data_IF_322750396639
#
_entry.id   IF_322750396639
#
_cell.length_a   1.000
_cell.length_b   1.000
_cell.length_c   1.000
_cell.angle_alpha   90.00
_cell.angle_beta   90.00
_cell.angle_gamma   90.00
#
_symmetry.space_group_name_H-M   'P 1'
#
loop_
_entity.id
_entity.type
_entity.pdbx_description
1 polymer ?
#
# COMPACT_ATOMS: atom_id res chain seq x y z
N UNK A 1 4.76 -8.33 3.20
CA UNK A 1 5.31 -7.24 3.17
C UNK A 1 5.71 -7.13 1.69
N UNK A 2 5.87 -5.83 1.32
CA UNK A 2 6.71 -5.24 0.11
C UNK A 2 6.27 -6.24 -1.19
N UNK A 3 5.10 -6.43 -1.17
CA UNK A 3 4.50 -7.37 -2.42
C UNK A 3 4.24 -6.53 -3.34
N UNK A 4 3.96 -4.87 -2.90
CA UNK A 4 3.57 -3.88 -4.10
C UNK A 4 2.36 -3.26 -4.29
N UNK A 5 1.86 -3.96 -3.22
CA UNK A 5 0.42 -3.49 -2.93
C UNK A 5 -0.15 -1.98 -3.12
N UNK A 6 0.81 -0.69 -2.50
CA UNK A 6 0.82 0.67 -2.44
C UNK A 6 1.09 1.13 -4.28
N UNK A 7 2.23 -0.02 -4.82
CA UNK A 7 2.19 0.71 -6.09
C UNK A 7 1.53 0.15 -6.96
N UNK A 8 0.72 -0.97 -6.70
CA UNK A 8 -0.37 -1.34 -7.47
C UNK A 8 -2.09 -0.26 -7.50
N UNK A 9 -1.76 -0.36 -6.17
CA UNK A 9 -2.94 1.08 -5.90
C UNK A 9 -2.89 2.40 -6.94
N UNK A 10 -1.50 2.84 -6.56
CA UNK A 10 -1.28 4.12 -7.28
C UNK A 10 -1.13 3.68 -9.15
N UNK A 11 -0.72 2.76 -9.60
CA UNK A 11 -1.26 2.33 -10.89
C UNK A 11 -2.42 2.41 -11.07
N UNK A 12 -3.30 1.22 -10.84
CA UNK A 12 -4.93 1.06 -11.05
C UNK A 12 -5.58 2.95 -10.78
N UNK A 13 -5.18 3.40 -9.99
CA UNK A 13 -5.93 5.03 -9.54
C UNK A 13 -4.85 5.75 -10.48
N UNK A 14 -4.30 5.40 -11.32
CA UNK A 14 -3.96 6.78 -11.89
C UNK A 14 -3.12 7.71 -11.46
N UNK A 15 -3.11 7.80 -10.23
CA UNK A 15 -2.36 8.98 -9.12
C UNK A 15 -1.46 8.64 -8.24
N UNK A 16 -0.76 8.83 -7.05
CA UNK A 16 -0.06 8.43 -6.18
C UNK A 16 -1.11 9.02 -5.25
N UNK A 17 -1.87 8.36 -4.82
CA UNK A 17 -2.50 7.97 -3.42
C UNK A 17 -1.43 7.24 -2.37
N UNK A 18 -0.77 6.25 -2.34
CA UNK A 18 -0.19 5.81 -1.43
C UNK A 18 1.17 6.12 -1.46
N UNK A 19 1.87 6.33 -0.36
CA UNK A 19 3.66 6.24 -0.54
C UNK A 19 4.40 5.04 -0.83
N UNK A 20 5.37 5.35 -1.47
CA UNK A 20 5.57 3.65 -2.08
C UNK A 20 7.69 3.89 -1.64
N UNK A 21 7.84 2.30 -0.72
CA UNK A 21 9.52 2.37 0.00
C UNK A 21 9.46 1.06 -0.09
N UNK A 22 11.00 0.84 -0.19
CA UNK A 22 12.01 -0.64 -0.52
C UNK A 22 11.57 -1.26 1.31
N UNK A 23 11.18 0.10 1.99
CA UNK A 23 11.22 -0.42 3.75
C UNK A 23 10.04 -1.51 4.21
N UNK A 24 9.95 -2.39 4.35
CA UNK A 24 8.79 -3.41 5.06
C UNK A 24 8.18 -1.89 5.45
N UNK A 25 6.45 -2.31 5.61
CA UNK A 25 5.58 -1.33 6.80
C UNK A 25 5.30 -0.32 6.12
N UNK A 26 5.27 -0.05 5.08
CA UNK A 26 5.79 1.80 4.36
C UNK A 26 4.16 2.43 4.70
N UNK A 27 3.25 1.36 4.54
CA UNK A 27 1.64 1.52 4.54
C UNK A 27 1.42 1.60 5.96
N UNK A 28 1.18 2.23 7.13
CA UNK A 28 0.45 2.41 8.26
C UNK A 28 -1.19 2.56 8.58
N UNK A 29 -1.47 3.14 7.31
CA UNK A 29 -2.90 3.71 7.74
C UNK A 29 -3.73 3.04 6.70
N UNK A 30 -5.03 3.12 6.95
CA UNK A 30 -5.77 2.88 5.49
C UNK A 30 -5.89 3.61 4.60
N UNK A 31 -5.42 3.49 3.64
CA UNK A 31 -5.51 4.38 2.48
C UNK A 31 -6.28 4.01 1.46
N UNK A 32 -7.39 5.31 1.21
CA UNK A 32 -8.76 4.86 -0.03
C UNK A 32 -7.84 5.43 -1.14
N UNK A 33 -8.07 4.77 -2.57
CA UNK A 33 -7.88 4.66 -3.59
C UNK A 33 -8.28 4.56 -4.67
N UNK A 34 -9.37 5.65 -5.44
CA UNK A 34 -10.53 5.84 -5.99
C UNK A 34 -9.94 5.87 -7.41
N UNK A 35 -11.26 4.85 -7.87
CA UNK A 35 -10.85 4.86 -9.55
C UNK A 35 -11.82 4.92 -10.24
N UNK A 36 -12.55 5.90 -11.16
CA UNK A 36 -13.75 5.72 -11.46
C UNK A 36 -14.06 6.29 -13.03
N UNK A 37 -14.15 4.75 -13.43
CA UNK A 37 -14.10 5.11 -14.90
C UNK A 37 -15.60 4.88 -15.73
N UNK A 38 -15.96 4.73 -16.78
CA UNK A 38 -17.33 4.72 -17.55
C UNK A 38 -18.09 3.20 -16.84
N UNK A 39 -17.06 2.48 -16.32
CA UNK A 39 -17.92 1.19 -15.96
C UNK A 39 -18.38 1.38 -14.23
N UNK A 40 -18.01 2.26 -13.81
CA UNK A 40 -18.35 3.14 -12.35
C UNK A 40 -17.35 3.31 -11.38
N UNK A 41 -16.93 2.74 -10.27
CA UNK A 41 -16.33 3.22 -9.50
C UNK A 41 -15.91 1.76 -8.51
N UNK A 42 -14.29 1.92 -8.18
CA UNK A 42 -14.00 0.92 -7.36
C UNK A 42 -12.85 1.64 -6.67
N UNK A 43 -13.34 1.61 -5.26
CA UNK A 43 -12.16 2.27 -3.67
C UNK A 43 -11.28 0.69 -3.44
N UNK A 44 -10.34 1.06 -3.58
CA UNK A 44 -9.28 0.36 -2.99
C UNK A 44 -8.86 0.60 -1.83
N UNK A 45 -8.85 0.00 -0.61
CA UNK A 45 -8.11 0.11 0.74
C UNK A 45 -7.18 -0.33 0.86
N UNK A 46 -5.64 0.52 0.82
CA UNK A 46 -4.53 0.06 1.03
C UNK A 46 -4.10 -0.16 2.46
N UNK A 47 -4.16 -1.52 2.85
CA UNK A 47 -3.94 -1.94 3.90
C UNK A 47 -2.14 -2.25 4.57
N UNK A 48 -2.14 -1.98 5.81
CA UNK A 48 -0.55 -2.15 5.84
C UNK A 48 -0.29 -3.83 5.41
N UNK A 49 1.34 -4.15 5.36
CA UNK A 49 1.85 -5.20 5.55
C UNK A 49 1.20 -6.12 6.45
N UNK A 50 0.57 -7.69 6.53
CA UNK A 50 0.77 -8.85 7.69
C UNK A 50 2.11 -9.26 7.77
N UNK A 51 2.48 -8.71 9.65
CA UNK A 51 3.80 -9.43 9.91
C UNK A 51 3.41 -10.49 11.20
N UNK A 52 4.19 -11.03 11.26
CA UNK A 52 4.13 -11.92 12.47
C UNK A 52 4.87 -11.08 13.53
N UNK A 53 4.64 -10.84 14.58
CA UNK A 53 5.11 -10.06 15.36
C UNK A 53 4.30 -9.51 16.40
N UNK A 54 4.75 -9.67 17.52
CA UNK A 54 3.80 -9.24 19.31
C UNK A 54 3.92 -8.19 19.98
N UNK A 55 4.49 -6.94 18.82
CA UNK A 55 4.49 -6.05 19.48
C UNK A 55 3.64 -5.37 19.31
N UNK A 56 3.09 -4.70 20.29
CA UNK A 56 1.77 -3.32 20.35
C UNK A 56 1.33 -3.26 18.91
N UNK A 57 2.25 -2.18 18.49
CA UNK A 57 2.34 -1.65 16.67
C UNK A 57 1.46 -2.79 16.07
N UNK A 58 2.50 -3.99 15.59
CA UNK A 58 1.99 -4.75 15.07
C UNK A 58 0.67 -5.38 14.96
N UNK A 59 0.06 -5.87 16.32
CA UNK A 59 -1.50 -5.91 16.69
C UNK A 59 -1.95 -4.85 16.00
N UNK A 60 -1.83 -3.81 16.13
CA UNK A 60 -2.87 -2.76 15.62
C UNK A 60 -2.82 -2.91 14.20
N UNK A 61 -1.72 -3.14 13.26
CA UNK A 61 -1.86 -3.46 11.68
C UNK A 61 -2.52 -4.54 11.66
N UNK A 62 -2.13 -5.86 11.96
CA UNK A 62 -3.03 -6.65 12.23
C UNK A 62 -5.17 -6.79 12.17
N UNK A 63 -4.86 -5.96 13.08
CA UNK A 63 -6.56 -5.51 13.52
C UNK A 63 -6.95 -5.03 12.69
N UNK A 64 -6.09 -3.91 11.73
CA UNK A 64 -6.93 -2.98 10.66
C UNK A 64 -6.96 -3.82 9.56
N UNK A 65 -5.84 -4.62 9.44
CA UNK A 65 -6.45 -5.78 7.96
C UNK A 65 -7.89 -6.56 7.77
N UNK A 66 -7.85 -7.13 9.26
CA UNK A 66 -8.83 -8.35 9.81
C UNK A 66 -10.22 -7.26 9.61
N UNK A 67 -10.13 -5.84 10.35
CA UNK A 67 -11.18 -4.93 10.33
C UNK A 67 -11.80 -4.61 9.16
N UNK A 68 -10.80 -4.74 8.05
CA UNK A 68 -10.90 -3.88 6.66
C UNK A 68 -11.71 -5.10 5.81
N UNK A 69 -10.66 -6.61 5.84
CA UNK A 69 -11.56 -7.86 4.93
C UNK A 69 -13.32 -7.86 5.25
N UNK A 70 -13.67 -7.27 6.59
CA UNK A 70 -14.85 -7.87 6.79
C UNK A 70 -15.80 -6.68 6.45
N UNK A 71 -15.03 -5.36 6.16
CA UNK A 71 -15.83 -3.89 5.26
C UNK A 71 -15.82 -4.45 3.73
N UNK A 72 -15.27 -5.27 3.39
CA UNK A 72 -14.83 -5.19 1.69
C UNK A 72 -16.21 -5.85 1.06
N UNK A 73 -16.24 -5.66 -0.39
CA UNK A 73 -17.16 -6.74 -1.26
C UNK A 73 -16.67 -7.44 -1.85
N UNK A 74 -15.20 -7.00 -1.88
CA UNK A 74 -13.77 -8.08 -2.58
C UNK A 74 -12.29 -7.87 -2.22
N UNK A 75 -11.65 -8.87 -2.15
CA UNK A 75 -10.26 -9.05 -2.11
C UNK A 75 -10.00 -8.98 -2.76
N UNK A 76 -8.43 -8.31 -3.05
CA UNK A 76 -7.57 -8.53 -3.90
C UNK A 76 -6.25 -8.82 -3.51
N UNK A 77 -5.76 -9.96 -2.97
CA UNK A 77 -4.84 -10.42 -2.80
C UNK A 77 -3.20 -10.29 -3.33
N UNK A 78 -2.59 -9.44 -3.22
CA UNK A 78 -1.18 -9.39 -3.89
C UNK A 78 -0.65 -10.33 -3.25
N UNK A 79 0.43 -10.85 -4.02
CA UNK A 79 1.46 -12.24 -4.11
C UNK A 79 2.53 -11.77 -4.59
N UNK A 80 3.72 -11.45 -4.06
CA UNK A 80 5.48 -11.30 -4.52
C UNK A 80 5.84 -12.94 -4.92
N UNK A 81 5.74 -13.08 -6.07
CA UNK A 81 6.53 -13.92 -7.48
C UNK A 81 8.26 -14.27 -7.55
N UNK A 82 8.74 -12.90 -6.74
CA UNK A 82 10.15 -13.10 -6.84
C UNK A 82 10.66 -13.64 -5.77
N UNK A 83 9.86 -14.43 -5.01
CA UNK A 83 10.52 -15.00 -3.74
C UNK A 83 9.09 -16.06 -3.08
N UNK A 84 9.60 -17.38 -2.56
CA UNK A 84 8.60 -18.38 -2.42
C UNK A 84 7.68 -17.71 -1.59
N UNK A 85 5.94 -18.50 -1.25
CA UNK A 85 5.55 -18.18 -0.41
C UNK A 85 6.23 -18.49 1.29
N UNK A 86 6.02 -18.03 2.07
CA UNK A 86 6.48 -18.08 3.47
C UNK A 86 5.46 -18.16 4.58
N UNK A 87 5.71 -18.04 6.13
CA UNK A 87 4.54 -17.76 6.94
C UNK A 87 3.66 -16.70 6.85
N UNK A 88 4.15 -15.40 6.74
CA UNK A 88 3.42 -14.37 6.09
C UNK A 88 2.16 -14.47 5.08
N UNK A 89 2.67 -15.52 3.89
CA UNK A 89 1.49 -15.54 2.76
C UNK A 89 0.63 -16.71 3.59
N UNK A 90 0.89 -17.31 4.01
CA UNK A 90 0.40 -18.71 4.94
C UNK A 90 -0.95 -17.89 6.47
N UNK A 91 -0.35 -17.09 6.71
CA UNK A 91 -1.47 -16.40 7.58
C UNK A 91 -2.54 -15.19 7.08
N UNK A 92 -2.18 -14.41 6.05
CA UNK A 92 -2.99 -14.33 5.05
C UNK A 92 -3.72 -14.67 4.46
N UNK A 93 -3.29 -15.88 3.79
CA UNK A 93 -4.37 -16.83 2.99
C UNK A 93 -5.13 -17.42 4.13
N UNK A 94 -4.45 -17.80 5.26
CA UNK A 94 -6.02 -18.12 6.25
C UNK A 94 -6.66 -17.13 6.49
N UNK A 95 -6.46 -16.18 6.75
CA UNK A 95 -7.43 -14.88 7.15
C UNK A 95 -8.24 -14.98 5.50
N UNK A 96 -7.81 -14.88 4.75
CA UNK A 96 -8.73 -14.27 3.11
C UNK A 96 -9.41 -15.68 2.80
N UNK A 97 -9.37 -17.03 3.54
CA UNK A 97 -9.72 -17.78 3.13
C UNK A 97 -11.38 -17.94 3.72
N UNK A 98 -11.48 -17.27 4.90
CA UNK A 98 -12.86 -17.29 5.47
C UNK A 98 -13.65 -16.12 4.47
N UNK A 99 -12.76 -15.09 3.76
CA UNK A 99 -14.01 -14.05 3.63
C UNK A 99 -14.91 -14.92 2.44
N UNK A 100 -16.11 -14.56 2.06
CA UNK A 100 -17.19 -15.09 1.39
C UNK A 100 -17.57 -14.38 0.25
N UNK A 101 -17.26 -13.13 -0.05
CA UNK A 101 -16.96 -12.49 -1.27
C UNK A 101 -15.61 -12.77 -2.27
N UNK A 102 -15.64 -12.16 -3.25
CA UNK A 102 -14.45 -12.49 -4.60
C UNK A 102 -13.26 -12.60 -4.11
N UNK A 103 -12.48 -13.42 -4.51
CA UNK A 103 -11.28 -13.38 -4.01
C UNK A 103 -10.22 -13.29 -5.32
N UNK A 104 -9.29 -12.15 -5.57
CA UNK A 104 -8.87 -12.26 -7.11
C UNK A 104 -7.18 -12.11 -6.41
N UNK A 105 -6.37 -13.07 -6.79
CA UNK A 105 -5.15 -13.06 -6.50
C UNK A 105 -4.32 -12.20 -7.68
N UNK A 106 -3.59 -11.68 -7.38
CA UNK A 106 -2.25 -10.65 -8.44
C UNK A 106 -1.06 -11.70 -7.79
N UNK A 107 -0.79 -12.16 -8.71
CA UNK A 107 0.81 -12.52 -9.06
C UNK A 107 1.54 -11.60 -9.65
N UNK A 108 2.00 -10.98 -8.23
CA UNK A 108 2.87 -9.48 -8.66
C UNK A 108 4.38 -9.95 -8.88
N UNK A 109 5.26 -9.26 -9.66
CA UNK A 109 6.27 -8.47 -10.18
C UNK A 109 6.82 -10.13 -10.79
N UNK A 110 5.84 -10.22 -12.16
CA UNK A 110 6.53 -11.34 -13.22
C UNK A 110 7.62 -10.60 -13.87
N UNK A 111 7.96 -9.93 -14.25
CA UNK A 111 9.12 -9.16 -14.71
C UNK A 111 10.58 -9.01 -13.33
N UNK A 112 10.33 -9.82 -12.59
CA UNK A 112 11.37 -9.95 -11.43
C UNK A 112 11.95 -11.80 -12.04
N UNK A 113 13.23 -12.01 -11.88
CA UNK A 113 13.87 -12.97 -12.39
C UNK A 113 14.89 -13.19 -11.44
N UNK A 114 15.10 -14.50 -10.77
CA UNK A 114 14.62 -16.13 -10.90
C UNK A 114 13.06 -15.77 -10.31
N UNK A 115 12.04 -16.28 -10.80
CA UNK A 115 10.56 -16.79 -10.48
C UNK A 115 10.34 -17.58 -9.64
N UNK A 116 9.05 -17.51 -8.86
CA UNK A 116 8.90 -18.62 -7.86
C UNK A 116 7.47 -18.56 -8.14
N UNK A 117 7.12 -18.58 -9.13
CA UNK A 117 5.23 -18.01 -9.81
C UNK A 117 4.96 -19.63 -9.53
N UNK A 118 5.27 -20.66 -10.01
CA UNK A 118 5.02 -21.75 -9.79
C UNK A 118 4.91 -22.27 -8.36
N UNK A 119 5.64 -22.15 -7.43
CA UNK A 119 4.90 -22.15 -6.10
C UNK A 119 4.43 -21.61 -5.76
N UNK A 120 4.38 -20.29 -5.91
CA UNK A 120 3.15 -19.17 -5.75
C UNK A 120 1.69 -20.20 -5.74
N UNK A 121 1.97 -20.34 -7.34
CA UNK A 121 0.25 -21.12 -7.82
C UNK A 121 -0.25 -22.30 -7.33
N UNK A 122 1.27 -23.42 -6.79
CA UNK A 122 0.74 -24.34 -6.24
C UNK A 122 0.25 -24.07 -4.29
N UNK A 123 0.87 -22.95 -3.94
CA UNK A 123 0.46 -22.33 -2.74
C UNK A 123 -1.03 -22.30 -2.77
N UNK A 124 -1.83 -21.71 -3.79
CA UNK A 124 -2.88 -20.67 -4.05
C UNK A 124 -3.56 -22.02 -4.27
N UNK A 125 -3.24 -23.01 -4.82
CA UNK A 125 -4.18 -24.42 -5.17
C UNK A 125 -4.52 -24.89 -4.03
N UNK A 126 -3.08 -25.09 -2.54
CA UNK A 126 -4.09 -25.52 -1.45
C UNK A 126 -4.62 -24.63 -0.56
N UNK A 127 -4.29 -23.35 -0.44
CA UNK A 127 -4.79 -22.34 0.33
C UNK A 127 -5.85 -21.76 -0.28
N UNK A 128 -6.16 -20.78 -1.26
CA UNK A 128 -7.32 -20.32 -2.07
C UNK A 128 -7.34 -21.02 -3.13
N UNK A 129 -7.76 -21.66 -2.98
CA UNK A 129 -8.42 -22.56 -4.50
C UNK A 129 -9.49 -22.19 -5.57
N UNK A 130 -10.11 -20.84 -4.68
CA UNK A 130 -11.27 -19.85 -5.14
C UNK A 130 -11.14 -18.92 -5.52
N UNK A 131 -9.90 -18.75 -5.12
CA UNK A 131 -9.24 -17.41 -6.07
C UNK A 131 -9.15 -17.51 -7.67
N UNK A 132 -9.29 -16.41 -7.95
CA UNK A 132 -9.20 -16.20 -9.17
C UNK A 132 -7.69 -15.56 -9.54
N UNK A 133 -6.87 -16.14 -10.57
CA UNK A 133 -5.56 -15.46 -10.34
C UNK A 133 -5.16 -14.56 -11.68
N UNK A 134 -4.43 -13.80 -11.54
CA UNK A 134 -3.73 -12.96 -12.17
C UNK A 134 -2.32 -12.51 -12.53
N UNK A 135 -1.38 -12.56 -13.27
CA UNK A 135 -0.37 -12.12 -13.10
C UNK A 135 -0.02 -11.10 -13.82
N UNK A 136 0.37 -10.17 -12.85
CA UNK A 136 0.64 -8.68 -13.06
C UNK A 136 2.56 -8.40 -13.14
N UNK A 137 2.85 -7.29 -13.36
CA UNK A 137 3.98 -6.33 -12.50
C UNK A 137 3.16 -5.02 -12.71
N UNK A 138 2.82 -4.68 -11.15
CA UNK A 138 2.78 -3.43 -10.81
C UNK A 138 3.81 -2.39 -11.44
N UNK A 139 5.06 -2.64 -11.80
CA UNK A 139 5.75 -1.51 -11.77
C UNK A 139 5.81 -1.13 -13.42
N UNK A 140 5.90 -2.37 -14.31
CA UNK A 140 5.59 -2.35 -16.11
C UNK A 140 4.23 -2.12 -16.22
N UNK A 141 3.16 -2.08 -15.08
CA UNK A 141 1.88 -2.07 -15.91
C UNK A 141 1.02 -3.56 -16.50
N UNK A 142 2.35 -4.45 -17.03
CA UNK A 142 1.65 -5.44 -17.63
C UNK A 142 0.85 -6.42 -16.34
N UNK A 143 -0.05 -7.09 -17.11
CA UNK A 143 -1.30 -7.75 -17.04
C UNK A 143 -2.28 -7.03 -16.31
N UNK A 144 -2.43 -5.48 -16.22
CA UNK A 144 -3.34 -4.39 -15.16
C UNK A 144 -4.57 -3.96 -15.82
N UNK A 145 -4.72 -3.78 -17.54
CA UNK A 145 -5.78 -3.79 -18.20
C UNK A 145 -6.91 -4.88 -17.90
N UNK A 146 -5.79 -6.32 -17.73
CA UNK A 146 -7.11 -7.31 -17.79
C UNK A 146 -7.29 -7.67 -15.95
N UNK A 147 -7.11 -7.32 -15.33
CA UNK A 147 -6.91 -7.18 -13.55
C UNK A 147 -8.19 -6.52 -13.42
N UNK A 148 -7.95 -5.28 -13.76
CA UNK A 148 -9.10 -4.22 -13.94
C UNK A 148 -10.30 -4.33 -14.30
N UNK A 149 -10.21 -5.14 -15.37
CA UNK A 149 -11.62 -5.23 -16.15
C UNK A 149 -12.09 -6.59 -15.32
N UNK A 150 -11.26 -7.37 -14.48
CA UNK A 150 -11.43 -8.59 -13.42
C UNK A 150 -11.93 -7.97 -12.36
N UNK A 151 -11.31 -6.79 -11.92
CA UNK A 151 -12.23 -6.20 -10.29
C UNK A 151 -13.20 -5.58 -10.52
N UNK A 152 -13.93 -4.99 -11.79
CA UNK A 152 -15.32 -4.57 -12.14
C UNK A 152 -16.25 -5.83 -12.44
N UNK A 153 -15.63 -6.67 -12.93
CA UNK A 153 -17.16 -7.84 -13.14
C UNK A 153 -17.16 -8.38 -11.94
N UNK A 154 -16.20 -8.72 -10.78
CA UNK A 154 -16.73 -9.49 -10.02
C UNK A 154 -17.16 -8.31 -8.78
N UNK A 155 -16.89 -6.93 -8.86
CA UNK A 155 -17.64 -5.79 -8.05
C UNK A 155 -19.25 -6.27 -8.30
N UNK A 156 -20.15 -5.74 -6.76
CA UNK A 156 -21.17 -5.99 -7.22
C UNK A 156 -21.58 -4.26 -7.81
N UNK A 157 -22.84 -4.24 -8.30
CA UNK A 157 -23.80 -2.80 -8.63
C UNK A 157 -23.76 -1.80 -7.50
N UNK A 158 -23.95 -0.88 -7.64
CA UNK A 158 -23.80 0.28 -6.75
C UNK A 158 -23.81 1.57 -7.53
N UNK A 159 -24.03 2.49 -6.50
CA UNK A 159 -23.98 3.74 -6.94
C UNK A 159 -22.70 4.02 -6.68
N UNK A 160 -22.13 5.73 -7.57
CA UNK A 160 -21.28 6.36 -7.09
C UNK A 160 -20.94 6.63 -5.55
N UNK A 161 -19.69 6.44 -4.47
CA UNK A 161 -19.83 6.83 -3.42
C UNK A 161 -18.85 8.21 -3.07
N UNK A 162 -18.08 8.41 -4.12
CA UNK A 162 -17.77 9.81 -4.26
C UNK A 162 -17.26 10.54 -5.77
N UNK A 163 -17.88 11.39 -5.65
CA UNK A 163 -17.71 12.46 -6.70
C UNK A 163 -16.68 12.22 -7.93
N UNK A 164 -16.69 11.99 -9.37
CA UNK A 164 -15.91 11.26 -10.13
C UNK A 164 -14.18 11.46 -10.42
N UNK A 165 -14.24 13.07 -9.70
CA UNK A 165 -13.13 13.70 -9.73
C UNK A 165 -12.12 13.56 -8.60
N UNK A 166 -12.82 12.39 -7.83
CA UNK A 166 -11.88 12.17 -6.16
C UNK A 166 -10.95 10.85 -6.80
N UNK A 167 -9.74 10.78 -6.33
CA UNK A 167 -8.74 9.80 -6.64
C UNK A 167 -8.52 9.22 -5.31
N UNK A 168 -8.62 9.88 -4.18
CA UNK A 168 -8.55 9.50 -2.78
C UNK A 168 -9.01 10.46 -1.91
N UNK A 169 -9.90 10.22 -0.81
CA UNK A 169 -10.09 10.85 0.51
C UNK A 169 -9.58 11.44 1.45
N UNK A 170 -8.25 11.58 1.22
CA UNK A 170 -7.19 11.73 2.62
C UNK A 170 -7.16 13.09 2.36
N UNK A 171 -7.50 13.42 3.79
CA UNK A 171 -6.90 15.25 3.95
C UNK A 171 -5.75 15.67 3.38
N UNK A 172 -5.48 17.10 3.26
CA UNK A 172 -4.31 17.35 2.39
C UNK A 172 -3.19 17.23 3.38
N UNK A 173 -2.98 17.46 4.47
CA UNK A 173 -2.00 17.42 5.96
C UNK A 173 -1.67 16.39 5.77
N UNK A 174 -2.68 14.94 5.84
CA UNK A 174 -1.83 14.20 6.21
C UNK A 174 -1.29 13.59 4.91
N UNK A 175 -1.94 13.80 3.97
CA UNK A 175 -1.43 13.36 2.55
C UNK A 175 0.21 13.94 2.18
N UNK A 176 0.00 15.51 2.29
CA UNK A 176 1.82 15.83 2.40
C UNK A 176 2.27 15.31 3.68
N UNK A 177 2.24 15.11 4.77
CA UNK A 177 2.79 14.48 5.85
C UNK A 177 3.71 12.94 5.44
N UNK A 178 2.72 12.34 4.84
CA UNK A 178 2.93 10.75 4.08
C UNK A 178 4.37 11.45 2.76
N UNK A 179 4.02 12.20 2.32
CA UNK A 179 4.56 12.32 0.84
C UNK A 179 6.60 12.63 1.64
N UNK A 180 6.44 13.34 2.78
CA UNK A 180 7.72 14.12 3.45
C UNK A 180 8.32 12.72 3.94
N UNK A 181 7.28 11.92 4.09
CA UNK A 181 7.69 10.57 5.36
C UNK A 181 8.25 9.72 4.18
N UNK A 182 8.06 9.62 3.22
CA UNK A 182 8.37 8.95 2.00
C UNK A 182 9.90 9.21 1.63
N UNK A 183 10.35 10.54 1.58
CA UNK A 183 11.21 11.38 1.06
C UNK A 183 12.21 10.59 2.15
N UNK A 184 11.84 11.07 3.37
CA UNK A 184 12.90 11.17 4.51
C UNK A 184 13.30 9.60 4.78
N UNK A 185 12.09 8.38 4.97
CA UNK A 185 12.53 7.17 4.67
C UNK A 185 12.92 6.66 2.87
N UNK A 186 13.52 7.11 2.23
CA UNK A 186 14.11 6.72 1.22
C UNK A 186 16.01 7.58 1.85
N UNK A 187 15.70 8.25 2.17
CA UNK A 187 17.10 8.67 2.77
C UNK A 187 17.78 8.18 3.86
N UNK A 188 16.92 7.45 4.66
CA UNK A 188 17.44 6.56 6.07
C UNK A 188 17.17 4.95 5.72
N UNK A 189 18.27 4.57 6.23
CA UNK A 189 18.16 3.37 6.62
C UNK A 189 18.40 2.65 8.41
N UNK A 190 18.10 1.07 8.47
CA UNK A 190 18.06 0.44 9.26
C UNK A 190 16.77 0.60 10.09
N UNK A 191 16.59 1.43 11.25
CA UNK A 191 15.43 1.78 12.42
C UNK A 191 15.02 2.78 12.15
N UNK A 192 15.37 3.66 11.72
CA UNK A 192 14.78 5.07 11.27
C UNK A 192 13.14 4.69 10.56
N UNK A 193 13.13 4.25 9.47
CA UNK A 193 12.05 4.29 8.56
C UNK A 193 11.11 3.94 9.78
N UNK A 194 11.17 2.93 10.77
CA UNK A 194 10.35 2.10 11.30
C UNK A 194 9.68 3.50 12.53
N UNK A 195 10.27 4.32 12.84
CA UNK A 195 10.43 5.29 14.34
C UNK A 195 9.93 6.73 13.97
N UNK A 196 10.01 6.88 12.13
CA UNK A 196 9.96 7.93 12.20
C UNK A 196 8.46 8.45 11.89
N UNK A 197 7.74 9.48 12.45
CA UNK A 197 6.61 10.51 11.99
C UNK A 197 7.24 11.82 11.68
N UNK A 198 6.04 12.02 10.50
CA UNK A 198 5.47 13.57 10.15
C UNK A 198 4.26 14.01 10.95
N UNK A 199 4.74 15.67 11.53
CA UNK A 199 3.97 15.99 12.27
C UNK A 199 3.83 17.86 11.05
N UNK A 200 2.53 18.10 10.79
CA UNK A 200 2.07 18.92 10.05
C UNK A 200 1.74 20.18 10.94
N UNK A 201 2.58 21.39 11.20
CA UNK A 201 2.62 22.08 12.00
C UNK A 201 1.77 23.58 11.20
N UNK A 202 1.98 24.13 10.49
CA UNK A 202 1.35 25.10 9.59
C UNK A 202 1.34 24.50 7.95
N UNK A 203 0.56 25.58 7.85
CA UNK A 203 0.21 25.26 5.88
C UNK A 203 -0.51 26.63 5.19
N UNK A 204 0.13 27.05 4.65
CA UNK A 204 0.01 28.50 3.74
C UNK A 204 -0.09 28.48 2.40
N UNK A 205 -1.29 28.74 1.75
CA UNK A 205 -0.87 29.36 0.46
C UNK A 205 -0.57 30.36 -0.13
N UNK A 206 0.56 30.80 -0.42
CA UNK A 206 1.25 31.89 -0.97
C UNK A 206 0.29 32.97 -2.30
N UNK A 207 0.38 33.70 -2.68
CA UNK A 207 0.24 34.80 -3.52
C UNK A 207 0.73 33.75 -5.09
N UNK A 208 2.10 33.33 -4.99
CA UNK A 208 2.36 32.57 -6.30
C UNK A 208 1.53 31.68 -6.10
N UNK A 209 0.63 31.06 -5.99
CA UNK A 209 0.33 29.51 -5.71
C UNK A 209 1.33 28.76 -5.36
N UNK A 210 2.17 28.82 -4.81
CA UNK A 210 2.94 27.55 -4.08
C UNK A 210 2.25 27.31 -2.56
N UNK A 211 2.25 26.04 -2.19
CA UNK A 211 1.97 25.58 -0.61
C UNK A 211 3.14 26.15 0.01
N UNK A 212 3.53 26.66 1.19
CA UNK A 212 4.27 26.86 2.28
C UNK A 212 3.80 25.90 2.84
N UNK A 213 4.58 24.69 3.90
CA UNK A 213 4.74 24.09 5.10
C UNK A 213 5.52 23.89 5.70
N UNK A 214 5.14 24.06 7.04
CA UNK A 214 6.36 23.80 8.37
C UNK A 214 5.80 22.09 8.79
N UNK A 215 6.60 21.71 8.73
CA UNK A 215 6.85 20.29 9.54
C UNK A 215 7.62 19.44 10.35
N UNK A 216 7.02 18.75 11.55
CA UNK A 216 8.40 18.07 11.87
C UNK A 216 8.17 16.62 12.10
N UNK A 217 9.67 16.24 11.80
CA UNK A 217 10.17 15.19 11.50
C UNK A 217 10.38 14.82 12.94
N UNK A 218 9.55 13.43 13.42
CA UNK A 218 9.72 13.29 14.83
C UNK A 218 10.30 11.85 14.64
N UNK A 219 11.49 11.45 15.73
CA UNK A 219 11.86 10.09 15.86
C UNK A 219 12.07 9.78 17.23
N UNK A 220 12.16 8.89 17.76
CA UNK A 220 11.82 8.33 19.11
C UNK A 220 13.24 8.55 20.01
N UNK A 221 14.58 8.47 19.55
CA UNK A 221 16.01 9.12 19.71
C UNK A 221 16.47 10.05 18.99
N UNK A 222 16.90 10.73 20.35
CA UNK A 222 18.08 12.07 20.24
C UNK A 222 19.29 11.50 18.71
N UNK A 223 19.97 9.56 18.78
CA UNK A 223 20.72 9.53 18.20
C UNK A 223 19.95 9.26 17.02
N UNK A 224 18.92 8.94 16.27
CA UNK A 224 18.06 8.99 15.12
C UNK A 224 17.96 10.45 14.19
N UNK A 225 18.45 11.49 15.33
CA UNK A 225 18.31 12.79 14.82
C UNK A 225 19.18 12.92 13.88
N UNK A 226 20.04 12.83 14.25
CA UNK A 226 21.51 13.34 13.79
C UNK A 226 21.82 12.37 12.50
N UNK A 227 21.35 11.62 12.26
CA UNK A 227 21.10 10.75 10.89
C UNK A 227 20.15 11.47 10.09
N UNK A 228 18.67 11.40 10.84
CA UNK A 228 18.14 12.22 9.47
C UNK A 228 18.48 13.41 9.15
N UNK A 229 19.01 14.66 9.94
CA UNK A 229 19.62 15.79 9.60
C UNK A 229 20.52 15.52 8.54
N UNK A 230 21.64 14.34 9.07
CA UNK A 230 23.05 14.07 7.99
C UNK A 230 24.20 15.33 8.54
N UNK A 231 25.22 14.76 7.54
CA UNK A 231 26.28 16.08 8.33
C UNK A 231 26.13 17.45 7.26
N UNK A 232 26.10 18.28 8.13
CA UNK A 232 25.69 19.85 7.76
C UNK A 232 24.08 19.77 7.23
N UNK A 233 23.37 19.02 7.45
CA UNK A 233 21.97 19.17 6.75
C UNK A 233 22.28 18.98 5.76
N UNK A 234 22.71 18.40 5.08
CA UNK A 234 22.76 17.57 3.93
C UNK A 234 21.03 16.99 3.25
N UNK A 235 20.95 15.92 4.18
CA UNK A 235 19.75 14.70 3.74
C UNK A 235 18.63 15.73 3.96
N UNK A 236 17.96 16.38 4.88
CA UNK A 236 16.85 17.64 5.23
C UNK A 236 16.88 18.95 3.93
N UNK A 237 17.75 18.55 3.17
CA UNK A 237 17.85 20.23 2.43
C UNK A 237 17.70 19.29 0.91
N UNK A 238 17.54 18.17 0.74
CA UNK A 238 17.25 17.45 -0.76
C UNK A 238 15.42 17.02 -0.76
#
# INVERSE_FOLDING_TARGET
PSAGKSTLVNLLCGQKVAITSPVPQTTRNRIRGILTTVRGQLIFIDTPGYHKSERKFNLYLKKLVEDTIQEVDLVLYVIDTSRPPGEEEELIAERVSSFQGPILAALNKIDITPSYREQVETFLNLRLPQASRWRISALTGEGIPLLTQALFDAAPEGELLYPEEYYTDQDPDFRISEIIREKAVWETRQEIPHSLYVEISDMEKRENGSLWVRAFLVVERDSQKGILIGKGGAKIKT
#
